data_IF_917744776443
#
_entry.id   IF_917744776443
#
_cell.length_a   1.000
_cell.length_b   1.000
_cell.length_c   1.000
_cell.angle_alpha   90.00
_cell.angle_beta   90.00
_cell.angle_gamma   90.00
#
_symmetry.space_group_name_H-M   'P 1'
#
loop_
_entity.id
_entity.type
_entity.pdbx_description
1 polymer ?
#
# COMPACT_ATOMS: atom_id res chain seq x y z
N UNK A 1 -25.52 52.66 -16.53
CA UNK A 1 -25.54 52.69 -15.07
C UNK A 1 -24.22 51.96 -14.47
N UNK A 2 -22.86 52.91 -14.30
CA UNK A 2 -21.94 52.56 -13.83
C UNK A 2 -21.50 53.81 -13.28
N UNK A 3 -21.56 53.65 -11.60
CA UNK A 3 -21.39 54.86 -11.12
C UNK A 3 -20.32 54.45 -9.74
N UNK A 4 -19.38 55.62 -9.37
CA UNK A 4 -18.36 55.26 -8.20
C UNK A 4 -19.29 55.06 -7.09
N UNK A 5 -19.07 53.09 -6.33
CA UNK A 5 -19.40 52.89 -5.18
C UNK A 5 -18.29 52.79 -4.07
N UNK A 6 -18.51 53.78 -3.19
CA UNK A 6 -17.88 53.93 -1.78
C UNK A 6 -18.39 52.78 -0.86
N UNK A 7 -17.29 51.18 -0.74
CA UNK A 7 -17.38 50.61 -0.03
C UNK A 7 -16.89 50.48 1.55
N UNK A 8 -17.36 50.63 2.58
CA UNK A 8 -16.98 50.18 3.96
C UNK A 8 -16.56 48.68 4.00
N UNK A 9 -15.11 49.04 4.06
CA UNK A 9 -15.03 47.14 4.78
C UNK A 9 -15.29 46.74 6.26
N UNK A 10 -16.09 45.99 6.18
CA UNK A 10 -16.80 45.30 7.54
C UNK A 10 -15.41 44.19 8.71
N UNK A 11 -15.18 43.42 7.59
CA UNK A 11 -14.50 42.23 7.64
C UNK A 11 -12.91 42.43 7.07
N UNK A 12 -11.89 42.29 7.34
CA UNK A 12 -10.36 42.30 6.60
C UNK A 12 -9.07 41.13 7.18
N UNK A 13 -8.77 41.01 6.58
CA UNK A 13 -7.82 39.71 6.66
C UNK A 13 -8.45 38.64 7.09
N UNK A 14 -8.36 37.32 8.35
CA UNK A 14 -8.60 36.34 8.25
C UNK A 14 -10.16 36.38 8.81
N UNK A 15 -10.85 37.57 9.30
CA UNK A 15 -11.97 37.54 9.47
C UNK A 15 -12.98 37.41 8.38
N UNK A 16 -12.38 37.92 6.66
CA UNK A 16 -12.51 37.65 5.87
C UNK A 16 -13.69 36.30 5.46
N UNK A 17 -14.87 36.71 4.48
CA UNK A 17 -15.70 35.48 4.12
C UNK A 17 -14.72 34.42 3.00
N UNK A 18 -13.62 35.06 2.39
CA UNK A 18 -12.56 34.55 1.51
C UNK A 18 -11.72 33.42 2.76
N UNK A 19 -11.42 34.09 3.57
CA UNK A 19 -10.48 33.55 4.74
C UNK A 19 -11.32 32.01 5.05
N UNK A 20 -12.44 32.30 4.95
CA UNK A 20 -13.62 31.22 5.88
C UNK A 20 -13.42 30.11 4.43
N UNK A 21 -13.24 30.67 3.08
CA UNK A 21 -13.93 30.00 2.10
C UNK A 21 -12.70 28.67 1.90
N UNK A 22 -11.34 29.84 2.34
CA UNK A 22 -9.99 28.79 2.41
C UNK A 22 -9.88 27.62 3.79
N UNK A 23 -10.31 28.33 4.82
CA UNK A 23 -10.38 27.40 5.92
C UNK A 23 -10.79 26.31 5.83
N UNK A 24 -12.23 26.46 5.12
CA UNK A 24 -13.20 25.43 4.38
C UNK A 24 -12.62 24.52 3.88
N UNK A 25 -11.88 24.97 2.72
CA UNK A 25 -10.85 23.89 1.45
C UNK A 25 -9.99 22.75 2.53
N UNK A 26 -9.03 23.96 3.31
CA UNK A 26 -8.51 23.12 3.83
C UNK A 26 -8.95 22.28 4.88
N UNK A 27 -9.73 22.48 5.46
CA UNK A 27 -11.05 21.08 6.76
C UNK A 27 -11.08 20.52 5.53
N UNK A 28 -11.55 20.41 4.20
CA UNK A 28 -12.45 19.53 4.15
C UNK A 28 -10.83 18.79 2.82
N UNK A 29 -9.86 19.15 2.69
CA UNK A 29 -8.56 18.30 2.35
C UNK A 29 -7.71 17.98 2.76
N UNK A 30 -7.62 17.90 4.04
CA UNK A 30 -7.23 17.16 5.15
C UNK A 30 -7.71 15.57 5.75
N UNK A 31 -8.73 15.51 5.49
CA UNK A 31 -9.25 14.21 5.80
C UNK A 31 -9.24 13.44 4.68
N UNK A 32 -8.32 11.93 5.62
CA UNK A 32 -7.98 10.84 4.49
C UNK A 32 -9.00 10.32 3.61
N UNK A 33 -8.19 10.19 2.68
CA UNK A 33 -9.42 9.60 1.15
C UNK A 33 -9.61 8.28 1.71
N UNK A 34 -11.24 7.85 1.44
CA UNK A 34 -11.81 6.57 1.81
C UNK A 34 -11.07 5.63 1.13
N UNK A 35 -10.48 5.53 0.30
CA UNK A 35 -10.27 4.79 -0.38
C UNK A 35 -8.85 4.10 0.20
N UNK A 36 -7.83 5.12 0.57
CA UNK A 36 -6.50 4.47 1.14
C UNK A 36 -6.87 3.85 2.33
N UNK A 37 -7.72 3.90 3.47
CA UNK A 37 -8.45 3.64 4.75
C UNK A 37 -8.50 1.77 4.47
N UNK A 38 -8.97 1.50 3.23
CA UNK A 38 -9.34 0.42 2.82
C UNK A 38 -8.07 -0.47 2.06
N UNK A 39 -6.98 0.23 1.20
CA UNK A 39 -5.56 0.02 1.19
C UNK A 39 -4.73 -0.46 2.60
N UNK A 40 -4.96 0.00 3.15
CA UNK A 40 -4.28 -0.36 5.22
C UNK A 40 -4.78 -1.36 5.08
N UNK A 41 -6.28 -1.36 5.21
CA UNK A 41 -7.08 -2.35 5.93
C UNK A 41 -6.75 -3.96 5.22
N UNK A 42 -6.59 -4.13 4.07
CA UNK A 42 -6.11 -5.49 3.64
C UNK A 42 -4.78 -5.38 4.06
N UNK A 43 -3.74 -4.55 3.54
CA UNK A 43 -2.44 -5.23 3.38
C UNK A 43 -1.58 -5.00 5.30
N UNK A 44 -2.27 -4.64 6.08
CA UNK A 44 -1.99 -4.97 7.82
C UNK A 44 -2.76 -6.29 7.59
N UNK A 45 -3.20 -6.78 7.90
CA UNK A 45 -3.39 -8.21 8.00
C UNK A 45 -3.10 -9.11 6.78
N UNK A 46 -2.35 -9.04 5.70
CA UNK A 46 -2.01 -9.78 4.73
C UNK A 46 -0.49 -10.12 5.44
N UNK A 47 0.20 -8.90 5.83
CA UNK A 47 1.90 -9.38 6.04
C UNK A 47 1.91 -10.33 7.30
N UNK A 48 0.83 -9.57 7.95
CA UNK A 48 0.94 -10.19 9.78
C UNK A 48 0.87 -12.64 9.04
N UNK A 49 -0.17 -12.18 8.41
CA UNK A 49 -0.15 -13.64 7.53
C UNK A 49 0.89 -14.56 7.20
N UNK A 50 1.59 -13.58 6.07
CA UNK A 50 2.57 -13.99 5.71
C UNK A 50 4.02 -14.07 6.23
N UNK A 51 4.44 -13.43 7.71
CA UNK A 51 4.96 -13.58 8.20
C UNK A 51 4.56 -14.56 9.44
N UNK A 52 3.47 -15.11 9.38
CA UNK A 52 3.06 -16.64 10.33
C UNK A 52 3.41 -17.74 9.54
N UNK A 53 3.34 -17.77 8.25
CA UNK A 53 3.19 -18.68 7.36
C UNK A 53 4.66 -18.98 7.20
N UNK A 54 5.45 -18.11 6.77
CA UNK A 54 6.73 -18.14 6.86
C UNK A 54 7.72 -18.87 8.32
N UNK A 55 7.60 -18.47 9.39
CA UNK A 55 7.90 -18.71 10.28
C UNK A 55 7.37 -20.26 10.83
N UNK A 56 6.11 -20.50 10.24
CA UNK A 56 5.72 -21.97 10.35
C UNK A 56 6.65 -23.14 9.38
N UNK A 57 6.72 -22.37 8.04
CA UNK A 57 7.69 -22.99 7.13
C UNK A 57 8.75 -23.27 8.00
N UNK A 58 9.45 -22.37 8.31
CA UNK A 58 10.72 -22.59 8.84
C UNK A 58 10.96 -23.56 10.51
N UNK A 59 9.66 -23.46 11.12
CA UNK A 59 9.31 -24.20 12.46
C UNK A 59 9.27 -25.58 11.96
N UNK A 60 8.45 -25.65 10.83
CA UNK A 60 7.83 -27.42 10.36
C UNK A 60 9.72 -27.77 9.62
N UNK A 61 10.34 -27.22 8.86
CA UNK A 61 11.69 -28.03 8.30
C UNK A 61 12.75 -28.12 9.11
N UNK A 62 12.73 -27.16 10.25
CA UNK A 62 13.90 -27.18 11.47
C UNK A 62 13.34 -28.32 12.75
N UNK A 63 11.82 -28.93 12.63
CA UNK A 63 11.99 -29.89 13.59
C UNK A 63 11.13 -31.09 12.91
N UNK A 64 11.15 -31.26 11.64
CA UNK A 64 10.35 -33.07 11.06
C UNK A 64 10.94 -32.78 9.83
N UNK A 65 12.06 -31.99 8.93
CA UNK A 65 12.69 -31.91 7.51
C UNK A 65 13.40 -33.12 7.59
N UNK A 66 14.53 -33.05 8.83
CA UNK A 66 15.33 -34.40 8.96
C UNK A 66 14.72 -35.71 9.25
N UNK A 67 13.73 -35.63 9.83
CA UNK A 67 12.99 -36.64 10.04
C UNK A 67 12.03 -37.60 8.98
N UNK A 68 11.84 -36.81 8.26
CA UNK A 68 10.77 -37.49 7.45
C UNK A 68 11.53 -37.19 5.94
N UNK A 69 12.55 -36.66 4.86
CA UNK A 69 13.00 -36.67 3.87
C UNK A 69 14.70 -36.90 3.80
N UNK A 70 15.30 -37.95 4.44
CA UNK A 70 16.90 -38.11 3.86
C UNK A 70 17.18 -38.00 2.60
N UNK A 71 17.72 -36.80 2.12
CA UNK A 71 18.04 -36.55 0.78
C UNK A 71 17.77 -35.32 0.33
N UNK A 72 16.43 -34.85 0.36
CA UNK A 72 16.00 -33.76 0.16
C UNK A 72 16.88 -31.91 0.27
N UNK A 73 17.90 -32.42 1.50
CA UNK A 73 18.79 -31.49 1.67
C UNK A 73 19.97 -31.32 0.86
N UNK A 74 20.03 -32.44 0.26
CA UNK A 74 21.35 -32.81 -0.11
C UNK A 74 21.03 -32.07 -1.76
N UNK A 75 20.46 -32.19 -2.91
CA UNK A 75 20.03 -31.50 -3.91
C UNK A 75 19.62 -30.00 -3.57
N UNK A 76 19.60 -29.61 -2.80
CA UNK A 76 19.50 -27.62 -2.45
C UNK A 76 20.57 -27.52 -1.94
N UNK A 77 21.97 -28.45 -1.25
CA UNK A 77 23.06 -27.69 -0.76
C UNK A 77 24.21 -28.01 -1.79
N UNK A 78 24.42 -28.00 -2.95
CA UNK A 78 25.63 -28.08 -3.84
C UNK A 78 26.79 -27.43 -3.73
N UNK A 79 26.63 -26.11 -2.70
CA UNK A 79 27.12 -25.12 -2.13
C UNK A 79 27.38 -25.30 -0.86
N UNK A 80 28.47 -26.19 -0.15
CA UNK A 80 28.76 -25.99 1.16
C UNK A 80 28.17 -26.75 2.92
N UNK A 81 29.08 -27.08 2.86
CA UNK A 81 29.22 -28.38 4.29
C UNK A 81 28.30 -27.83 5.36
N UNK A 82 26.79 -27.35 5.65
CA UNK A 82 26.29 -26.40 6.61
C UNK A 82 24.87 -26.78 6.90
N UNK A 83 24.34 -27.63 7.83
CA UNK A 83 23.48 -28.27 7.88
C UNK A 83 21.75 -27.39 7.86
N UNK A 84 22.81 -25.96 8.61
CA UNK A 84 21.29 -24.74 8.45
C UNK A 84 21.23 -23.81 6.94
N UNK A 85 21.65 -24.22 5.87
CA UNK A 85 21.52 -23.42 4.61
C UNK A 85 20.81 -23.95 4.02
N UNK A 86 19.87 -25.05 4.38
CA UNK A 86 18.99 -25.39 2.99
C UNK A 86 17.81 -24.76 3.41
N UNK A 87 17.71 -25.11 4.65
CA UNK A 87 16.20 -24.31 5.10
C UNK A 87 16.07 -23.28 4.93
N UNK A 88 16.97 -21.90 5.03
CA UNK A 88 17.45 -20.86 4.83
C UNK A 88 16.80 -20.64 3.54
N UNK A 89 17.09 -21.43 2.08
CA UNK A 89 16.85 -21.11 1.39
C UNK A 89 15.08 -21.29 0.79
N UNK A 90 14.44 -22.25 1.63
CA UNK A 90 13.03 -22.88 1.28
C UNK A 90 12.35 -21.99 1.94
N UNK A 91 12.97 -21.41 2.99
CA UNK A 91 12.18 -20.44 3.13
C UNK A 91 12.07 -18.92 3.07
N UNK A 92 13.52 -18.18 2.28
CA UNK A 92 13.45 -17.42 1.35
C UNK A 92 12.66 -17.61 -0.45
N UNK A 93 12.57 -18.97 -0.39
CA UNK A 93 12.00 -18.79 -1.75
C UNK A 93 10.31 -19.03 -1.10
N UNK A 94 9.85 -19.43 -0.08
CA UNK A 94 8.73 -18.96 0.44
C UNK A 94 8.26 -17.66 0.17
N UNK A 95 9.05 -17.10 0.80
CA UNK A 95 9.08 -15.59 1.09
C UNK A 95 8.70 -14.58 -0.28
N UNK A 96 9.56 -15.07 -1.13
CA UNK A 96 9.73 -14.53 -2.45
C UNK A 96 8.45 -14.98 -3.30
N UNK A 97 7.96 -15.95 -3.27
CA UNK A 97 6.93 -16.13 -3.62
C UNK A 97 5.46 -15.79 -2.85
N UNK A 98 5.34 -15.34 -1.81
CA UNK A 98 4.35 -14.76 -1.02
C UNK A 98 4.74 -13.10 -1.29
N UNK A 99 5.68 -12.48 -1.52
CA UNK A 99 5.74 -11.00 -1.47
C UNK A 99 4.81 -10.22 -2.82
N UNK A 100 3.55 -9.17 -2.37
CA UNK A 100 2.72 -8.87 -3.03
C UNK A 100 3.39 -7.97 -4.23
N UNK A 101 4.55 -7.82 -4.48
CA UNK A 101 4.39 -6.97 -5.65
C UNK A 101 3.67 -6.33 -6.61
N UNK A 102 3.05 -7.22 -6.91
CA UNK A 102 1.83 -6.75 -8.24
C UNK A 102 0.88 -5.76 -7.28
N UNK A 103 0.58 -6.21 -6.04
CA UNK A 103 -0.59 -5.54 -5.22
C UNK A 103 -0.60 -3.86 -5.09
N UNK A 104 1.12 -3.74 -4.65
CA UNK A 104 0.77 -2.28 -4.75
C UNK A 104 0.70 -1.03 -6.19
N UNK A 105 1.08 -1.86 -7.57
CA UNK A 105 0.91 -1.40 -8.59
C UNK A 105 -0.54 -1.61 -9.03
N UNK A 106 -1.32 -2.04 -8.79
CA UNK A 106 -2.63 -2.84 -9.30
C UNK A 106 -3.47 -1.50 -8.77
N UNK A 107 -3.43 -0.49 -7.45
CA UNK A 107 -3.93 0.50 -7.51
C UNK A 107 -3.86 1.65 -8.12
N UNK A 108 -2.19 2.23 -8.64
CA UNK A 108 -2.77 3.08 -9.14
C UNK A 108 -3.03 2.92 -10.70
N UNK A 109 -1.98 1.17 -11.27
CA UNK A 109 -2.63 1.32 -12.86
C UNK A 109 -4.20 1.25 -12.56
N UNK A 110 -5.16 0.88 -12.49
CA UNK A 110 -6.42 0.99 -12.18
C UNK A 110 -7.04 2.49 -12.43
N UNK A 111 -6.63 3.16 -11.50
CA UNK A 111 -6.86 4.29 -11.39
C UNK A 111 -6.18 5.32 -12.61
N UNK A 112 -5.01 4.92 -12.98
CA UNK A 112 -4.47 5.81 -14.12
C UNK A 112 -5.16 5.43 -15.55
N UNK A 113 -5.90 3.99 -15.94
CA UNK A 113 -6.61 3.75 -16.76
C UNK A 113 -7.82 4.28 -16.44
N UNK A 114 -9.04 4.13 -15.39
CA UNK A 114 -9.90 4.65 -15.23
C UNK A 114 -9.80 6.20 -15.48
N UNK A 115 -8.92 6.80 -15.33
CA UNK A 115 -8.92 8.24 -15.28
C UNK A 115 -8.67 8.27 -16.81
N UNK A 116 -8.01 7.94 -17.54
CA UNK A 116 -8.01 7.61 -18.31
C UNK A 116 -8.78 7.91 -19.41
N UNK A 117 -9.74 6.90 -18.95
CA UNK A 117 -11.15 6.31 -19.86
C UNK A 117 -11.73 7.14 -19.48
N UNK A 118 -12.17 7.73 -18.45
CA UNK A 118 -13.53 9.26 -17.73
C UNK A 118 -13.27 9.83 -18.70
N UNK A 119 -11.55 10.77 -19.05
CA UNK A 119 -11.13 12.05 -19.72
C UNK A 119 -11.64 11.61 -21.29
N UNK A 120 -12.22 10.68 -22.00
CA UNK A 120 -12.62 10.24 -23.29
C UNK A 120 -14.27 10.37 -23.11
N UNK A 121 -14.63 10.36 -21.92
CA UNK A 121 -16.09 10.64 -21.96
C UNK A 121 -16.40 11.73 -21.52
N UNK A 122 -15.49 12.74 -21.37
CA UNK A 122 -15.63 14.16 -20.94
C UNK A 122 -15.77 14.46 -19.39
N UNK A 123 -15.34 13.44 -18.43
CA UNK A 123 -15.17 12.99 -17.02
C UNK A 123 -13.73 13.61 -17.21
N UNK A 124 -13.78 14.98 -16.20
CA UNK A 124 -12.35 14.99 -15.89
C UNK A 124 -11.85 15.48 -14.37
N UNK A 125 -11.43 14.08 -14.07
CA UNK A 125 -11.44 13.58 -12.72
C UNK A 125 -10.07 14.38 -12.10
N UNK A 126 -10.18 15.19 -11.54
CA UNK A 126 -9.11 16.09 -10.33
C UNK A 126 -9.66 15.35 -9.36
N UNK A 127 -7.78 14.57 -8.78
CA UNK A 127 -7.41 13.91 -7.35
C UNK A 127 -6.48 14.50 -7.04
#
# INVERSE_FOLDING_TARGET
FEGPLTIKASSSGDSSIVAGITKTIEEAQGRAAPVQRLADAIAGPFVFGVMGISAATFGFWTLAGDALFPGALMEAGSFGAAPWMGPLKLATDVLVVACPCALGLATPTAVLVATSLGARNGVLLRG
#
